data_IF_433175014399
#
_entry.id   IF_433175014399
#
_cell.length_a   1.000
_cell.length_b   1.000
_cell.length_c   1.000
_cell.angle_alpha   90.00
_cell.angle_beta   90.00
_cell.angle_gamma   90.00
#
_symmetry.space_group_name_H-M   'P 1'
#
loop_
_entity.id
_entity.type
_entity.pdbx_description
1 polymer ?
#
# COMPACT_ATOMS: atom_id res chain seq x y z
N UNK A 1 -5.84 22.87 -47.68
CA UNK A 1 -6.07 21.70 -46.92
C UNK A 1 -5.02 22.24 -45.05
N UNK A 2 -6.82 21.93 -44.40
CA UNK A 2 -6.07 22.44 -43.20
C UNK A 2 -5.41 21.26 -42.00
N UNK A 3 -4.52 21.41 -41.61
CA UNK A 3 -4.14 20.12 -40.40
C UNK A 3 -4.97 20.43 -39.16
N UNK A 4 -5.61 18.66 -39.13
CA UNK A 4 -5.98 18.34 -39.01
C UNK A 4 -5.54 19.07 -37.11
N UNK A 5 -6.63 19.88 -36.16
CA UNK A 5 -5.92 20.15 -34.89
C UNK A 5 -5.37 19.10 -33.60
N UNK A 6 -4.71 18.92 -32.82
CA UNK A 6 -4.25 17.75 -32.31
C UNK A 6 -5.49 17.79 -30.92
N UNK A 7 -6.05 16.40 -31.38
CA UNK A 7 -6.94 15.68 -30.35
C UNK A 7 -6.12 15.86 -28.93
N UNK A 8 -7.02 16.89 -28.18
CA UNK A 8 -7.21 17.36 -26.96
C UNK A 8 -7.30 16.00 -26.05
N UNK A 9 -5.93 15.69 -25.03
CA UNK A 9 -5.66 14.06 -24.37
C UNK A 9 -6.60 14.32 -23.29
N UNK A 10 -7.11 12.93 -23.83
CA UNK A 10 -8.47 12.33 -22.83
C UNK A 10 -8.19 12.81 -21.70
N UNK A 11 -9.16 12.57 -20.35
CA UNK A 11 -9.00 12.77 -19.41
C UNK A 11 -8.65 11.08 -18.78
N UNK A 12 -7.75 10.79 -17.81
CA UNK A 12 -7.38 9.35 -17.25
C UNK A 12 -7.99 9.70 -15.80
N UNK A 13 -8.19 10.44 -15.34
CA UNK A 13 -8.94 10.70 -13.97
C UNK A 13 -10.17 9.27 -13.73
N UNK A 14 -11.26 9.35 -14.54
CA UNK A 14 -12.34 8.56 -14.63
C UNK A 14 -11.50 6.94 -14.48
N UNK A 15 -10.84 6.37 -15.03
CA UNK A 15 -10.08 5.38 -14.71
C UNK A 15 -9.59 5.49 -13.61
N UNK A 16 -8.47 6.15 -12.94
CA UNK A 16 -8.05 6.70 -11.79
C UNK A 16 -9.22 6.53 -10.67
N UNK A 17 -10.41 6.88 -10.46
CA UNK A 17 -11.76 6.92 -9.47
C UNK A 17 -12.05 5.89 -10.04
N UNK A 18 -11.94 4.63 -10.96
CA UNK A 18 -12.79 3.61 -10.83
C UNK A 18 -11.65 2.82 -10.03
N UNK A 19 -10.78 2.67 -10.17
CA UNK A 19 -9.18 2.23 -9.29
C UNK A 19 -9.69 1.75 -8.20
N UNK A 20 -9.56 2.94 -7.40
CA UNK A 20 -9.98 3.80 -6.60
C UNK A 20 -10.96 3.06 -5.89
N UNK A 21 -12.00 3.44 -6.35
CA UNK A 21 -13.43 2.54 -5.99
C UNK A 21 -13.30 1.22 -6.09
N UNK A 22 -12.65 0.44 -7.11
CA UNK A 22 -12.87 -0.96 -7.06
C UNK A 22 -11.83 -2.02 -5.91
N UNK A 23 -10.63 -1.07 -6.00
CA UNK A 23 -9.83 -1.43 -4.79
C UNK A 23 -10.08 -1.42 -3.18
N UNK A 24 -11.14 -0.22 -3.00
CA UNK A 24 -11.55 -0.28 -1.82
C UNK A 24 -12.54 -0.91 -1.39
N UNK A 25 -13.53 -1.39 -2.44
CA UNK A 25 -15.11 -2.22 -2.63
C UNK A 25 -14.11 -3.78 -2.06
N UNK A 26 -12.94 -3.95 -2.62
CA UNK A 26 -12.58 -5.49 -2.65
C UNK A 26 -11.46 -5.77 -1.29
N UNK A 27 -11.68 -4.46 -0.50
CA UNK A 27 -10.95 -4.71 0.98
C UNK A 27 -11.53 -4.46 2.06
N UNK A 28 -13.42 -3.87 1.81
CA UNK A 28 -13.95 -3.37 2.73
C UNK A 28 -13.58 -4.20 4.08
N UNK A 29 -13.85 -5.13 3.41
CA UNK A 29 -13.58 -5.99 5.04
C UNK A 29 -12.17 -6.31 5.93
N UNK A 30 -11.60 -5.62 5.23
CA UNK A 30 -9.80 -5.03 6.09
C UNK A 30 -10.07 -5.05 7.41
N UNK A 31 -11.08 -3.92 7.63
CA UNK A 31 -11.33 -2.93 9.01
C UNK A 31 -12.08 -3.60 9.93
N UNK A 32 -11.84 -5.18 10.18
CA UNK A 32 -12.90 -6.12 10.79
C UNK A 32 -11.86 -7.21 11.10
N UNK A 33 -10.74 -7.18 10.04
CA UNK A 33 -9.74 -7.84 10.61
C UNK A 33 -8.78 -7.82 12.10
N UNK A 34 -8.11 -8.91 12.78
CA UNK A 34 -7.10 -8.88 13.97
C UNK A 34 -6.04 -9.16 12.77
N UNK A 35 -5.30 -8.93 13.76
CA UNK A 35 -3.79 -9.35 13.47
C UNK A 35 -3.75 -10.72 13.33
N UNK A 36 -2.95 -11.39 12.41
CA UNK A 36 -2.91 -12.61 11.80
C UNK A 36 -1.63 -13.82 13.36
N UNK A 37 -1.99 -14.83 13.53
CA UNK A 37 -1.00 -15.01 14.52
C UNK A 37 0.15 -15.86 14.29
N UNK A 38 1.02 -15.92 12.51
CA UNK A 38 1.69 -16.36 11.99
C UNK A 38 3.11 -15.37 12.40
N UNK A 39 2.95 -14.04 12.16
CA UNK A 39 4.58 -13.55 11.69
C UNK A 39 3.88 -11.77 12.86
N UNK A 40 2.74 -11.40 12.91
CA UNK A 40 2.33 -10.15 13.57
C UNK A 40 2.87 -10.14 14.79
N UNK A 41 3.09 -11.36 15.52
CA UNK A 41 3.66 -11.12 17.12
C UNK A 41 4.49 -10.45 16.97
N UNK A 42 5.28 -11.20 16.18
CA UNK A 42 6.88 -11.05 15.92
C UNK A 42 7.48 -10.30 15.42
N UNK A 43 6.86 -9.38 14.64
CA UNK A 43 6.91 -8.00 13.59
C UNK A 43 6.48 -6.98 14.92
N UNK A 44 5.37 -7.32 14.92
CA UNK A 44 4.39 -5.72 15.60
C UNK A 44 4.32 -5.69 17.11
N UNK A 45 3.88 -6.77 17.42
CA UNK A 45 3.20 -6.66 19.17
C UNK A 45 4.46 -7.00 19.72
N UNK A 46 5.09 -7.71 19.60
CA UNK A 46 5.87 -8.20 20.48
C UNK A 46 7.57 -7.59 20.30
N UNK A 47 7.38 -7.24 19.06
CA UNK A 47 8.86 -6.75 18.86
C UNK A 47 9.01 -4.98 19.38
N UNK A 48 10.19 -5.27 20.72
CA UNK A 48 10.02 -4.04 21.32
C UNK A 48 10.56 -2.55 20.53
N UNK A 49 11.18 -2.85 19.50
CA UNK A 49 11.66 -1.47 18.82
C UNK A 49 10.49 -1.02 18.21
N UNK A 50 9.32 -1.72 18.13
CA UNK A 50 8.35 -1.24 17.39
C UNK A 50 7.18 -0.99 18.29
N UNK A 51 6.52 -1.68 19.45
CA UNK A 51 5.35 -1.39 19.71
C UNK A 51 5.58 -0.27 20.65
N UNK A 52 6.80 0.38 20.64
CA UNK A 52 6.89 1.19 21.19
C UNK A 52 6.41 2.53 20.80
N UNK A 53 6.29 2.51 19.66
CA UNK A 53 6.17 3.54 18.32
C UNK A 53 7.71 4.37 18.13
N UNK A 54 7.73 5.27 17.54
CA UNK A 54 8.88 6.14 17.10
C UNK A 54 9.98 6.64 17.84
N UNK A 55 10.78 5.85 18.50
CA UNK A 55 11.60 6.02 19.43
C UNK A 55 13.17 6.36 18.60
N UNK A 56 14.07 6.92 19.15
CA UNK A 56 15.04 7.08 18.60
C UNK A 56 15.59 6.06 18.66
N UNK A 57 15.74 5.09 19.81
CA UNK A 57 16.37 3.87 19.83
C UNK A 57 16.03 2.85 18.58
N UNK A 58 14.49 2.92 18.67
CA UNK A 58 13.32 2.01 17.07
C UNK A 58 13.90 2.56 16.25
N UNK A 59 14.38 3.28 15.41
CA UNK A 59 14.67 3.98 14.37
C UNK A 59 16.14 3.83 14.27
N UNK A 60 17.08 3.71 15.72
CA UNK A 60 18.18 3.78 14.71
C UNK A 60 18.56 1.74 15.25
N UNK A 61 18.15 0.55 15.48
CA UNK A 61 17.52 -0.54 15.84
C UNK A 61 17.20 -0.93 14.24
N UNK A 62 16.21 -0.12 14.10
CA UNK A 62 15.89 -0.66 12.65
C UNK A 62 16.85 -0.43 11.40
N UNK A 63 17.86 0.47 11.23
CA UNK A 63 18.83 0.57 10.32
C UNK A 63 20.20 -0.51 11.03
N UNK A 64 20.33 -1.02 12.12
CA UNK A 64 21.74 -1.80 12.51
C UNK A 64 21.20 -3.29 12.97
N UNK A 65 20.00 -3.10 13.03
CA UNK A 65 19.89 -4.71 13.56
C UNK A 65 18.57 -5.58 12.29
N UNK A 66 18.53 -6.99 12.44
CA UNK A 66 17.69 -7.83 12.05
C UNK A 66 16.93 -8.64 13.41
N UNK A 67 15.55 -8.79 12.75
CA UNK A 67 14.11 -9.46 13.87
C UNK A 67 14.07 -10.44 12.97
N UNK A 68 14.18 -12.15 13.65
CA UNK A 68 13.63 -12.99 12.86
C UNK A 68 13.84 -13.32 11.47
N UNK A 69 15.31 -13.53 11.59
CA UNK A 69 16.08 -13.71 10.67
C UNK A 69 15.76 -12.73 9.29
N UNK A 70 14.79 -11.46 9.11
CA UNK A 70 14.66 -10.27 8.42
C UNK A 70 15.35 -9.19 9.03
N UNK A 71 15.62 -7.99 7.63
CA UNK A 71 16.26 -7.35 7.85
C UNK A 71 15.44 -6.12 6.54
N UNK A 72 14.23 -5.30 7.73
CA UNK A 72 13.41 -4.25 7.25
C UNK A 72 13.27 -3.44 7.79
N UNK A 73 14.36 -2.30 7.46
CA UNK A 73 14.04 -0.97 8.18
C UNK A 73 12.73 -0.01 7.88
N UNK A 74 12.34 -0.47 6.52
CA UNK A 74 11.32 0.65 6.55
C UNK A 74 10.09 0.14 6.58
N UNK A 75 9.72 -1.03 6.48
CA UNK A 75 8.71 -1.53 7.36
C UNK A 75 8.32 -1.61 8.77
N UNK A 76 9.73 -1.63 9.65
CA UNK A 76 9.78 -1.37 11.26
C UNK A 76 9.10 0.17 10.99
N UNK A 77 9.82 1.06 10.51
CA UNK A 77 9.39 2.14 10.66
C UNK A 77 8.15 2.96 10.45
N UNK A 78 7.52 2.15 9.45
CA UNK A 78 6.14 1.98 9.18
C UNK A 78 5.18 1.82 10.29
N UNK A 79 5.86 0.32 10.74
CA UNK A 79 4.61 0.13 11.81
C UNK A 79 5.29 0.95 12.84
N UNK A 80 6.26 1.55 13.25
CA UNK A 80 6.18 2.24 14.05
C UNK A 80 5.84 3.39 14.19
N UNK A 81 5.17 3.80 12.74
CA UNK A 81 4.39 5.09 13.12
C UNK A 81 2.90 4.65 12.79
N UNK A 82 2.35 3.59 12.73
CA UNK A 82 1.13 3.10 12.97
C UNK A 82 0.65 2.88 14.34
N UNK A 83 1.55 2.29 15.06
CA UNK A 83 2.07 2.50 16.38
C UNK A 83 1.59 3.99 16.96
N UNK A 84 2.46 4.57 16.80
CA UNK A 84 1.89 6.00 17.00
C UNK A 84 1.20 6.73 16.73
N UNK A 85 0.38 6.69 15.50
CA UNK A 85 -0.97 6.75 14.97
C UNK A 85 -2.52 6.07 15.94
N UNK A 86 -1.97 5.20 15.40
CA UNK A 86 -3.27 4.01 16.09
C UNK A 86 -2.95 3.05 17.57
N UNK A 87 -1.79 3.18 17.87
CA UNK A 87 -0.97 2.14 18.72
C UNK A 87 -1.13 0.73 18.30
N UNK A 88 -1.50 -0.75 18.99
CA UNK A 88 -1.75 -1.96 18.86
C UNK A 88 -2.83 -2.11 17.98
N UNK A 89 -3.91 -1.40 17.81
CA UNK A 89 -5.21 -1.35 16.89
C UNK A 89 -5.25 -1.88 15.60
N UNK A 90 -5.21 -3.40 15.11
CA UNK A 90 -5.30 -3.88 13.59
C UNK A 90 -5.88 -2.96 12.47
N UNK A 91 -7.19 -2.19 12.73
CA UNK A 91 -7.80 -1.77 12.17
C UNK A 91 -6.80 -0.58 11.52
N UNK A 92 -5.87 0.23 12.04
CA UNK A 92 -5.32 1.53 11.46
C UNK A 92 -4.14 0.80 10.45
N UNK A 93 -3.53 -0.13 11.36
CA UNK A 93 -2.32 -0.90 10.12
C UNK A 93 -2.44 -1.53 9.21
N UNK A 94 -3.61 -1.86 9.17
CA UNK A 94 -4.46 -2.05 7.46
C UNK A 94 -4.97 -1.10 6.89
N UNK A 95 -5.51 -0.18 7.42
CA UNK A 95 -5.77 1.18 6.68
C UNK A 95 -4.86 2.07 6.01
N UNK A 96 -2.93 1.76 6.66
CA UNK A 96 -1.63 2.02 6.21
C UNK A 96 -1.29 1.48 4.66
N UNK A 97 -1.79 0.04 5.24
CA UNK A 97 -1.46 -0.68 3.98
C UNK A 97 -1.97 -0.50 2.92
N UNK A 98 -3.23 -0.60 3.00
CA UNK A 98 -4.41 0.01 2.15
C UNK A 98 -4.07 1.12 1.34
N UNK A 99 -3.92 1.84 2.05
CA UNK A 99 -3.60 3.32 0.96
C UNK A 99 -2.54 3.15 0.50
N UNK A 100 -1.11 2.34 1.04
CA UNK A 100 0.02 2.29 0.07
C UNK A 100 -0.15 1.24 -0.95
N UNK A 101 -1.48 0.39 -0.78
CA UNK A 101 -1.82 -0.41 -2.14
C UNK A 101 -2.10 0.50 -3.17
N UNK A 102 -3.58 0.79 -2.59
CA UNK A 102 -4.02 2.48 -3.32
C UNK A 102 -3.24 3.25 -4.34
N UNK A 103 -1.84 3.90 -3.66
CA UNK A 103 -1.18 4.85 -3.79
C UNK A 103 0.25 3.81 -4.93
N UNK A 104 0.13 2.66 -4.75
CA UNK A 104 1.08 1.88 -5.85
C UNK A 104 0.02 1.54 -7.05
N UNK A 105 -0.75 1.06 -6.62
CA UNK A 105 -1.84 0.79 -8.03
C UNK A 105 -1.93 2.37 -9.02
N UNK A 106 -2.39 3.37 -8.02
CA UNK A 106 -2.40 4.78 -8.96
C UNK A 106 -1.26 5.20 -9.37
N UNK A 107 -0.23 4.84 -8.97
CA UNK A 107 1.26 5.09 -9.55
C UNK A 107 2.05 3.74 -10.60
N UNK A 108 1.17 2.87 -10.99
CA UNK A 108 1.33 2.11 -11.70
C UNK A 108 0.53 2.34 -13.01
N UNK A 109 -0.21 2.61 -12.33
CA UNK A 109 -1.53 3.23 -13.46
C UNK A 109 -1.14 4.76 -14.74
N UNK A 110 -0.50 5.72 -13.79
CA UNK A 110 -0.07 6.92 -14.39
C UNK A 110 1.29 6.57 -14.81
N UNK A 111 2.34 5.71 -14.62
CA UNK A 111 3.96 5.41 -15.02
C UNK A 111 3.52 4.27 -16.55
N UNK A 112 2.30 3.45 -16.47
CA UNK A 112 2.13 3.29 -17.20
C UNK A 112 1.23 3.87 -19.05
N UNK A 113 0.57 4.19 -17.96
CA UNK A 113 -0.64 5.69 -18.93
C UNK A 113 0.41 6.62 -20.02
N UNK A 114 1.68 6.89 -19.08
CA UNK A 114 2.32 7.78 -19.14
C UNK A 114 3.63 7.86 -20.48
N UNK A 115 4.29 6.35 -20.35
CA UNK A 115 4.81 5.72 -20.69
C UNK A 115 4.38 4.92 -22.18
N UNK A 116 3.33 4.09 -22.20
CA UNK A 116 2.99 3.40 -22.93
C UNK A 116 1.86 4.28 -23.97
N UNK A 117 1.46 5.32 -23.50
CA UNK A 117 -0.06 6.18 -24.29
C UNK A 117 -1.03 5.44 -24.80
N UNK A 118 -1.30 4.97 -23.79
CA UNK A 118 -2.50 3.25 -24.14
C UNK A 118 -3.15 3.48 -22.75
N UNK A 119 -3.75 4.55 -22.32
CA UNK A 119 -4.57 4.69 -20.50
C UNK A 119 -5.42 3.09 -20.46
N UNK A 120 -6.47 3.19 -21.33
CA UNK A 120 -7.39 1.70 -21.25
C UNK A 120 -6.34 0.75 -20.98
N UNK A 121 -5.45 0.12 -21.29
CA UNK A 121 -4.48 -1.19 -21.50
C UNK A 121 -3.80 -0.65 -19.98
N UNK A 122 -3.44 0.15 -19.42
CA UNK A 122 -2.57 0.63 -18.10
C UNK A 122 -3.46 0.42 -17.78
N UNK A 123 -5.26 0.99 -17.70
CA UNK A 123 -6.02 0.73 -16.40
C UNK A 123 -6.75 -0.99 -16.33
N UNK A 124 -6.23 -1.29 -17.42
CA UNK A 124 -6.84 -2.73 -17.18
C UNK A 124 -5.64 -3.71 -15.73
N UNK A 125 -4.10 -3.02 -16.65
CA UNK A 125 -2.86 -3.94 -15.95
C UNK A 125 -2.98 -3.48 -14.44
N UNK A 126 -3.55 -1.86 -14.19
CA UNK A 126 -3.89 -1.35 -12.57
C UNK A 126 -4.93 -2.52 -11.63
N UNK A 127 -5.59 -2.57 -12.77
CA UNK A 127 -6.70 -3.28 -12.15
C UNK A 127 -6.58 -4.43 -11.84
N UNK A 128 -5.62 -5.62 -12.76
CA UNK A 128 -5.42 -6.67 -12.66
C UNK A 128 -4.20 -6.54 -10.79
N UNK A 129 -3.12 -6.05 -11.16
CA UNK A 129 -2.08 -5.89 -9.88
C UNK A 129 -3.43 -5.09 -8.84
N UNK A 130 -4.00 -4.41 -8.76
CA UNK A 130 -4.96 -3.75 -7.60
C UNK A 130 -5.84 -4.93 -7.11
N UNK A 131 -6.55 -5.99 -7.96
CA UNK A 131 -7.50 -7.10 -7.53
C UNK A 131 -6.93 -7.92 -7.33
N UNK A 132 -5.45 -8.29 -7.84
CA UNK A 132 -4.57 -10.04 -7.83
C UNK A 132 -5.17 -10.14 -6.01
N UNK A 133 -5.03 -11.52 -6.16
CA UNK A 133 -5.29 -11.89 -4.77
C UNK A 133 -3.97 -12.41 -4.23
N UNK A 134 -3.18 -12.33 -4.60
CA UNK A 134 -1.93 -12.60 -4.46
C UNK A 134 -1.20 -11.22 -3.74
N UNK A 135 -2.23 -9.85 -3.45
CA UNK A 135 -1.87 -8.92 -2.47
C UNK A 135 -2.59 -8.98 -1.39
N UNK A 136 -3.19 -9.84 -1.02
CA UNK A 136 -4.33 -10.02 0.18
C UNK A 136 -2.73 -10.48 1.23
N UNK A 137 -1.89 -10.55 1.39
CA UNK A 137 -1.22 -10.76 2.54
C UNK A 137 -0.68 -9.81 2.79
N UNK A 138 -0.04 -8.83 1.80
CA UNK A 138 0.53 -7.59 1.71
C UNK A 138 -0.71 -6.21 2.36
N UNK A 139 -1.64 -6.41 2.14
CA UNK A 139 -3.26 -5.72 2.26
C UNK A 139 -3.92 -5.61 3.72
N UNK A 140 -4.09 -7.18 3.86
CA UNK A 140 -4.78 -7.52 4.78
C UNK A 140 -4.45 -8.46 5.95
N UNK A 141 -2.90 -8.45 5.58
CA UNK A 141 -2.39 -9.17 7.07
C UNK A 141 -1.55 -7.98 7.52
#
# INVERSE_FOLDING_TARGET
MADPSPLAPRPTWPIAALLVVATVAAYASVWRCDFVSLDDPTYVTDNPLVAQGLTWQGVAGAFTTGHAANYHPLTWLSHMVDVELYGLRPAGHHLTNLLLHLASTLLLFAFLARTTQAPWASGVVAALFALHPTHVESVAW
#
